data_IF_782846341972
#
_entry.id   IF_782846341972
#
_cell.length_a   1.000
_cell.length_b   1.000
_cell.length_c   1.000
_cell.angle_alpha   90.00
_cell.angle_beta   90.00
_cell.angle_gamma   90.00
#
_symmetry.space_group_name_H-M   'P 1'
#
loop_
_entity.id
_entity.type
_entity.pdbx_description
1 polymer ?
#
# COMPACT_ATOMS: atom_id res chain seq x y z
N UNK A 1 -37.39 12.28 -9.20
CA UNK A 1 -38.96 12.88 -9.03
C UNK A 1 -39.28 13.94 -8.38
N UNK A 2 -39.87 14.64 -8.99
CA UNK A 2 -40.42 15.73 -8.22
C UNK A 2 -41.69 15.75 -8.09
N UNK A 3 -42.09 16.03 -6.61
CA UNK A 3 -43.45 16.05 -6.12
C UNK A 3 -44.32 17.59 -6.02
N UNK A 4 -45.64 17.46 -5.77
CA UNK A 4 -46.14 18.94 -4.80
C UNK A 4 -46.05 18.34 -3.85
N UNK A 5 -46.33 19.42 -2.90
CA UNK A 5 -47.25 19.83 -1.72
C UNK A 5 -48.02 18.49 -0.99
N UNK A 6 -48.88 17.79 -2.42
CA UNK A 6 -49.58 16.84 -1.88
C UNK A 6 -48.83 15.33 -2.36
N UNK A 7 -47.78 15.64 -2.35
CA UNK A 7 -46.56 14.19 -2.51
C UNK A 7 -47.43 13.64 -3.54
N UNK A 8 -47.72 14.25 -4.96
CA UNK A 8 -48.50 13.50 -6.16
C UNK A 8 -47.11 13.88 -7.00
N UNK A 9 -46.78 12.40 -7.57
CA UNK A 9 -45.89 12.40 -8.65
C UNK A 9 -45.86 13.37 -9.88
N UNK A 10 -45.68 14.25 -10.01
CA UNK A 10 -45.66 14.97 -11.07
C UNK A 10 -44.93 14.47 -12.75
N UNK A 11 -43.95 14.21 -12.56
CA UNK A 11 -42.87 13.69 -13.09
C UNK A 11 -41.23 13.53 -12.76
N UNK A 12 -40.55 13.25 -13.83
CA UNK A 12 -38.96 12.88 -13.73
C UNK A 12 -38.49 14.25 -14.39
N UNK A 13 -37.62 14.61 -14.12
CA UNK A 13 -36.45 15.86 -14.17
C UNK A 13 -35.51 15.00 -14.89
N UNK A 14 -34.85 14.95 -16.09
CA UNK A 14 -33.44 14.51 -16.20
C UNK A 14 -32.46 15.39 -16.90
N UNK A 15 -31.46 15.86 -16.06
CA UNK A 15 -30.65 16.89 -16.29
C UNK A 15 -29.08 16.17 -17.20
N UNK A 16 -28.44 16.53 -17.99
CA UNK A 16 -27.13 15.99 -19.23
C UNK A 16 -26.54 17.07 -18.57
N UNK A 17 -25.36 16.84 -18.41
CA UNK A 17 -23.92 17.65 -18.22
C UNK A 17 -23.11 16.93 -19.49
N UNK A 18 -22.57 17.93 -20.00
CA UNK A 18 -21.12 17.68 -20.67
C UNK A 18 -20.22 18.01 -19.79
N UNK A 19 -19.54 16.48 -19.40
CA UNK A 19 -18.61 16.08 -18.84
C UNK A 19 -16.92 15.42 -19.58
N UNK A 20 -17.05 15.94 -20.93
CA UNK A 20 -16.01 15.84 -21.82
C UNK A 20 -14.52 16.32 -21.50
N UNK A 21 -14.77 17.21 -20.95
CA UNK A 21 -13.60 17.73 -20.68
C UNK A 21 -13.12 17.50 -19.48
N UNK A 22 -13.91 17.54 -18.75
CA UNK A 22 -13.50 16.55 -17.68
C UNK A 22 -12.69 15.42 -17.16
N UNK A 23 -13.51 14.40 -18.24
CA UNK A 23 -12.87 13.23 -18.49
C UNK A 23 -11.45 13.27 -18.78
N UNK A 24 -11.22 14.35 -20.24
CA UNK A 24 -9.95 14.33 -20.74
C UNK A 24 -8.78 14.82 -19.67
N UNK A 25 -9.06 15.86 -19.18
CA UNK A 25 -7.86 16.17 -18.08
C UNK A 25 -7.97 15.16 -17.42
N UNK A 26 -9.22 14.48 -17.03
CA UNK A 26 -8.39 13.06 -15.49
C UNK A 26 -8.01 12.15 -16.52
N UNK A 27 -7.99 12.00 -17.62
CA UNK A 27 -7.55 11.15 -18.74
C UNK A 27 -5.78 11.82 -18.62
N UNK A 28 -5.96 12.64 -18.88
CA UNK A 28 -4.32 13.22 -18.69
C UNK A 28 -3.69 13.29 -17.63
N UNK A 29 -3.88 13.73 -16.89
CA UNK A 29 -3.93 13.72 -15.38
C UNK A 29 -2.72 12.14 -15.16
N UNK A 30 -3.95 11.20 -15.35
CA UNK A 30 -3.84 9.98 -15.09
C UNK A 30 -2.57 9.64 -15.72
N UNK A 31 -2.53 9.67 -17.40
CA UNK A 31 -1.38 9.18 -18.21
C UNK A 31 -0.27 10.25 -17.56
N UNK A 32 -0.04 11.35 -17.38
CA UNK A 32 1.56 12.01 -16.78
C UNK A 32 2.06 11.35 -15.93
N UNK A 33 0.98 11.38 -14.79
CA UNK A 33 1.46 10.06 -13.79
C UNK A 33 2.17 8.99 -13.63
N UNK A 34 1.28 8.23 -14.83
CA UNK A 34 1.89 6.93 -14.95
C UNK A 34 3.55 6.97 -15.68
N UNK A 35 3.49 7.77 -16.72
CA UNK A 35 4.51 8.47 -17.32
C UNK A 35 5.27 8.72 -16.43
N UNK A 36 5.30 9.81 -15.49
CA UNK A 36 6.12 9.99 -14.83
C UNK A 36 7.19 8.99 -14.02
N UNK A 37 5.89 8.25 -13.41
CA UNK A 37 6.36 7.26 -12.40
C UNK A 37 7.38 6.09 -13.06
N UNK A 38 6.60 5.81 -14.18
CA UNK A 38 7.78 5.00 -15.40
C UNK A 38 9.06 5.71 -15.64
N UNK A 39 9.09 6.71 -15.96
CA UNK A 39 10.78 7.53 -16.13
C UNK A 39 11.46 7.86 -14.81
N UNK A 40 10.67 8.27 -13.57
CA UNK A 40 11.31 7.85 -12.29
C UNK A 40 12.04 6.56 -12.08
N UNK A 41 11.07 5.57 -11.70
CA UNK A 41 11.49 3.91 -11.60
C UNK A 41 12.94 3.09 -11.97
N UNK A 42 13.04 3.68 -13.77
CA UNK A 42 14.68 3.73 -14.40
C UNK A 42 15.71 3.95 -13.39
N UNK A 43 16.15 5.66 -13.24
CA UNK A 43 16.86 6.38 -12.73
C UNK A 43 17.10 5.37 -11.34
N UNK A 44 16.08 5.37 -10.49
CA UNK A 44 15.93 5.41 -9.19
C UNK A 44 16.88 3.59 -8.96
N UNK A 45 16.35 2.80 -9.97
CA UNK A 45 16.68 1.49 -10.00
C UNK A 45 17.99 1.61 -10.50
N UNK A 46 18.39 2.08 -11.34
CA UNK A 46 20.11 2.39 -11.64
C UNK A 46 21.34 2.99 -10.39
N UNK A 47 20.30 3.81 -9.42
CA UNK A 47 20.97 4.37 -8.11
C UNK A 47 21.75 2.93 -7.90
N UNK A 48 20.29 2.74 -7.20
CA UNK A 48 20.00 1.12 -6.46
C UNK A 48 21.23 -0.07 -6.47
N UNK A 49 20.95 -0.51 -7.95
CA UNK A 49 22.69 -1.49 -8.91
C UNK A 49 23.97 -1.15 -8.73
N UNK A 50 24.09 0.63 -8.99
CA UNK A 50 25.25 0.93 -8.30
C UNK A 50 25.54 0.80 -7.05
N UNK A 51 24.75 1.27 -6.20
CA UNK A 51 24.74 1.00 -5.04
C UNK A 51 24.81 0.21 -4.26
N UNK A 52 24.62 -1.08 -4.90
CA UNK A 52 24.73 -2.34 -4.55
C UNK A 52 26.35 -2.92 -4.98
N UNK A 53 26.46 -2.51 -6.10
CA UNK A 53 27.91 -2.77 -6.52
C UNK A 53 29.02 -2.20 -6.06
N UNK A 54 28.81 -0.76 -5.16
CA UNK A 54 29.88 0.01 -4.39
C UNK A 54 29.90 -0.83 -3.24
N UNK A 55 29.35 -1.04 -2.71
CA UNK A 55 28.47 -2.39 -1.44
C UNK A 55 29.67 -3.63 -1.35
N UNK A 56 29.90 -4.10 -2.56
CA UNK A 56 30.73 -5.63 -3.30
C UNK A 56 32.01 -5.58 -2.87
N UNK A 57 32.39 -5.87 -1.61
CA UNK A 57 33.79 -6.52 -1.58
C UNK A 57 34.96 -6.24 -2.75
N UNK A 58 34.67 -6.89 -4.19
CA UNK A 58 35.29 -6.82 -5.31
C UNK A 58 35.57 -5.69 -5.50
N UNK A 59 34.73 -4.73 -5.21
CA UNK A 59 35.29 -3.34 -6.20
C UNK A 59 36.34 -2.68 -4.68
N UNK A 60 36.46 -3.18 -3.89
CA UNK A 60 37.13 -2.57 -2.53
C UNK A 60 36.45 -2.52 -1.14
N UNK A 61 36.79 -2.31 -0.20
CA UNK A 61 36.51 -2.20 1.05
C UNK A 61 35.85 -0.37 1.44
N UNK A 62 34.70 -0.09 1.35
CA UNK A 62 34.42 1.14 2.21
C UNK A 62 34.33 1.50 3.73
N UNK A 63 35.41 2.65 3.93
CA UNK A 63 35.11 2.85 5.02
C UNK A 63 33.71 3.10 5.95
N UNK A 64 33.88 3.30 7.16
CA UNK A 64 32.73 3.38 7.80
C UNK A 64 31.64 4.58 7.36
N UNK A 65 32.40 5.76 7.18
CA UNK A 65 31.62 6.74 6.29
C UNK A 65 31.06 6.50 5.57
N UNK A 66 31.99 5.87 4.79
CA UNK A 66 31.15 5.52 3.26
C UNK A 66 30.13 4.45 2.88
N UNK A 67 30.19 3.66 4.24
CA UNK A 67 29.08 2.89 4.29
C UNK A 67 27.77 3.54 4.85
N UNK A 68 28.23 4.21 5.26
CA UNK A 68 26.59 5.31 6.31
C UNK A 68 26.30 6.27 4.92
N UNK A 69 27.11 6.54 4.38
CA UNK A 69 26.69 7.52 3.19
C UNK A 69 25.56 6.72 1.66
N UNK A 70 26.27 5.56 1.56
CA UNK A 70 25.59 4.70 0.61
C UNK A 70 24.46 3.95 1.75
N UNK A 71 24.66 3.56 2.52
CA UNK A 71 23.30 3.37 3.27
C UNK A 71 21.98 4.36 3.42
N UNK A 72 22.52 5.39 3.45
CA UNK A 72 21.54 6.71 3.39
C UNK A 72 20.90 6.76 1.90
N UNK A 73 21.67 6.74 0.85
CA UNK A 73 21.36 6.66 -0.30
C UNK A 73 20.18 6.11 -1.06
N UNK A 74 20.76 4.77 -0.46
CA UNK A 74 19.77 3.69 -0.60
C UNK A 74 18.67 3.71 0.45
N UNK A 75 18.36 3.99 1.39
CA UNK A 75 16.98 4.02 2.18
C UNK A 75 16.21 5.17 1.33
N UNK A 76 17.08 6.43 0.79
CA UNK A 76 16.35 7.45 -0.11
C UNK A 76 16.07 6.86 -1.20
N UNK A 77 16.45 6.31 -1.74
CA UNK A 77 15.91 5.69 -3.31
C UNK A 77 14.98 4.79 -3.12
N UNK A 78 14.48 3.68 -1.99
CA UNK A 78 14.09 3.03 -1.91
C UNK A 78 12.37 3.62 -1.77
N UNK A 79 12.73 4.87 -0.51
CA UNK A 79 11.38 5.03 -0.40
C UNK A 79 10.77 6.22 -1.75
N UNK A 80 11.69 6.39 -2.34
CA UNK A 80 11.08 7.36 -3.77
C UNK A 80 10.63 5.78 -4.47
N UNK A 81 11.25 5.17 -4.70
CA UNK A 81 10.53 3.83 -5.24
C UNK A 81 9.13 4.03 -4.94
N UNK A 82 8.99 3.88 -3.37
CA UNK A 82 7.76 3.51 -3.19
C UNK A 82 6.67 4.44 -3.33
N UNK A 83 6.90 5.82 -2.82
CA UNK A 83 6.30 6.93 -3.02
C UNK A 83 5.52 6.77 -4.92
N UNK A 84 6.57 6.75 -5.55
CA UNK A 84 6.05 6.64 -7.17
C UNK A 84 5.38 5.59 -7.25
N UNK A 85 5.51 4.26 -6.30
CA UNK A 85 4.68 3.27 -7.28
C UNK A 85 2.88 3.65 -6.09
N UNK A 86 3.14 3.96 -5.01
CA UNK A 86 1.75 4.17 -4.58
C UNK A 86 1.05 5.44 -5.52
N UNK A 87 2.06 6.62 -6.13
CA UNK A 87 1.13 7.45 -6.34
C UNK A 87 0.60 7.06 -7.96
N UNK A 88 1.27 5.91 -8.25
CA UNK A 88 0.88 5.14 -9.63
C UNK A 88 -0.34 4.34 -9.73
N UNK A 89 -0.51 3.93 -8.01
CA UNK A 89 -1.42 2.81 -8.02
C UNK A 89 -2.85 3.66 -7.24
N UNK A 90 -2.59 4.80 -6.46
CA UNK A 90 -3.79 5.31 -6.65
C UNK A 90 -4.14 6.55 -7.78
N UNK A 91 -3.40 6.89 -8.93
CA UNK A 91 -3.96 7.21 -10.07
C UNK A 91 -4.84 5.78 -10.61
N UNK A 92 -4.82 4.61 -11.11
CA UNK A 92 -5.16 3.78 -11.73
C UNK A 92 -6.54 3.42 -10.75
N UNK A 93 -6.41 3.67 -9.34
CA UNK A 93 -7.77 3.41 -8.58
C UNK A 93 -8.85 4.43 -8.79
N UNK A 94 -8.14 5.62 -8.94
CA UNK A 94 -9.11 7.02 -9.08
C UNK A 94 -9.39 6.83 -10.43
N UNK A 95 -8.72 6.79 -11.69
CA UNK A 95 -9.49 6.60 -12.83
C UNK A 95 -10.04 5.17 -13.14
N UNK A 96 -10.38 4.41 -12.31
CA UNK A 96 -10.98 3.46 -12.43
C UNK A 96 -10.50 2.56 -13.50
N UNK A 97 -9.10 2.35 -13.73
CA UNK A 97 -8.16 1.59 -14.59
C UNK A 97 -7.52 0.47 -14.09
N UNK A 98 -8.16 0.24 -12.42
CA UNK A 98 -7.17 -0.49 -11.93
C UNK A 98 -7.90 -1.81 -12.55
N UNK A 99 -7.06 -2.43 -13.78
CA UNK A 99 -7.35 -4.11 -13.81
C UNK A 99 -6.69 -4.91 -12.42
N UNK A 100 -8.10 -5.71 -12.15
CA UNK A 100 -7.37 -6.81 -11.38
C UNK A 100 -7.16 -8.38 -11.92
N UNK A 101 -6.37 -9.13 -11.34
CA UNK A 101 -6.27 -10.02 -11.97
C UNK A 101 -6.17 -11.12 -10.73
N UNK A 102 -7.40 -11.60 -10.41
CA UNK A 102 -7.84 -12.67 -9.49
C UNK A 102 -7.22 -13.97 -9.50
N UNK A 103 -6.25 -14.62 -8.77
CA UNK A 103 -6.31 -16.00 -8.82
C UNK A 103 -7.05 -16.69 -7.64
N UNK A 104 -6.61 -17.86 -7.58
CA UNK A 104 -7.00 -18.73 -6.27
C UNK A 104 -5.61 -18.69 -5.54
N UNK A 105 -5.74 -18.63 -4.23
CA UNK A 105 -4.83 -17.88 -3.67
C UNK A 105 -4.78 -18.65 -2.24
N UNK A 106 -3.69 -19.22 -1.30
CA UNK A 106 -4.05 -19.32 0.36
C UNK A 106 -3.89 -18.06 1.31
N UNK A 107 -4.82 -17.71 1.85
CA UNK A 107 -4.49 -16.24 2.93
C UNK A 107 -2.83 -16.44 3.59
N UNK A 108 -2.32 -17.52 3.54
CA UNK A 108 -1.32 -17.62 4.92
C UNK A 108 -0.24 -17.28 3.83
N UNK A 109 0.11 -18.00 2.28
CA UNK A 109 0.93 -17.67 1.47
C UNK A 109 1.23 -15.58 1.25
N UNK A 110 0.01 -15.31 1.15
CA UNK A 110 -0.22 -13.69 1.04
C UNK A 110 0.69 -13.28 2.69
N UNK A 111 0.52 -13.54 3.67
CA UNK A 111 0.70 -13.09 5.13
C UNK A 111 1.95 -12.96 4.92
N UNK A 112 2.53 -14.27 4.67
CA UNK A 112 4.07 -14.99 4.61
C UNK A 112 5.08 -14.31 3.52
N UNK A 113 4.30 -13.53 3.00
CA UNK A 113 5.08 -13.11 1.72
C UNK A 113 5.31 -11.75 2.70
N UNK A 114 4.08 -11.03 2.73
CA UNK A 114 3.87 -9.67 3.78
C UNK A 114 5.04 -9.53 4.73
N UNK A 115 4.95 -10.36 5.84
CA UNK A 115 5.86 -10.89 7.00
C UNK A 115 7.50 -10.62 6.64
N UNK A 116 7.77 -11.19 5.69
CA UNK A 116 9.36 -11.82 4.91
C UNK A 116 9.69 -10.32 4.43
N UNK A 117 8.66 -9.73 3.64
CA UNK A 117 8.78 -8.01 2.83
C UNK A 117 9.03 -7.34 3.71
N UNK A 118 8.99 -7.67 5.26
CA UNK A 118 8.86 -6.26 6.23
C UNK A 118 9.89 -6.76 7.55
N UNK A 119 10.53 -8.01 7.06
CA UNK A 119 11.32 -8.47 8.18
C UNK A 119 12.35 -7.57 8.77
N UNK A 120 13.55 -7.12 7.91
CA UNK A 120 14.54 -6.07 7.87
C UNK A 120 13.92 -4.95 8.34
N UNK A 121 12.52 -4.08 8.38
CA UNK A 121 12.22 -3.09 9.19
C UNK A 121 11.43 -3.35 10.14
N UNK A 122 11.06 -4.39 10.76
CA UNK A 122 10.53 -5.26 12.05
C UNK A 122 12.08 -5.41 12.86
N UNK A 123 13.09 -5.99 12.37
CA UNK A 123 14.12 -5.87 12.86
C UNK A 123 15.04 -4.70 13.47
N UNK A 124 14.72 -3.50 12.42
CA UNK A 124 15.32 -2.04 12.57
C UNK A 124 14.80 -1.22 13.38
N UNK A 125 13.83 -1.69 13.55
CA UNK A 125 12.53 -0.98 14.67
C UNK A 125 12.32 -1.69 16.02
N UNK A 126 13.11 -3.04 16.10
CA UNK A 126 12.76 -3.82 17.32
C UNK A 126 11.94 -4.36 17.76
N UNK A 127 11.22 -4.65 16.48
CA UNK A 127 9.50 -5.33 16.80
C UNK A 127 9.58 -6.48 16.17
N UNK A 128 8.75 -7.69 17.19
CA UNK A 128 8.63 -9.00 16.89
C UNK A 128 7.33 -9.46 15.92
N UNK A 129 6.86 -9.96 15.01
CA UNK A 129 6.40 -10.16 14.00
C UNK A 129 5.66 -11.77 14.20
N UNK A 130 4.55 -11.18 14.98
CA UNK A 130 3.46 -12.62 15.34
C UNK A 130 2.72 -13.01 14.29
N UNK A 131 2.38 -14.73 13.91
CA UNK A 131 1.76 -14.64 12.65
C UNK A 131 0.33 -15.67 13.26
N UNK A 132 -1.05 -15.44 13.15
CA UNK A 132 -2.06 -16.08 13.91
C UNK A 132 -2.77 -16.43 12.62
N UNK A 133 -2.96 -17.68 12.15
CA UNK A 133 -3.90 -18.77 11.53
C UNK A 133 -4.67 -19.90 12.20
N UNK A 134 -5.77 -19.99 11.90
CA UNK A 134 -6.83 -21.53 12.00
C UNK A 134 -5.85 -22.84 11.30
N UNK A 135 -5.67 -23.74 11.45
CA UNK A 135 -5.44 -24.99 10.65
C UNK A 135 -6.19 -25.39 9.59
N UNK A 136 -7.54 -24.86 9.52
CA UNK A 136 -8.22 -25.07 8.30
C UNK A 136 -8.84 -23.46 7.66
N UNK A 137 -8.00 -22.83 6.64
CA UNK A 137 -8.43 -21.45 6.12
C UNK A 137 -9.11 -22.14 4.53
N UNK A 138 -10.20 -21.26 4.51
CA UNK A 138 -10.74 -21.37 2.74
C UNK A 138 -9.58 -20.29 1.84
N UNK A 139 -9.48 -20.66 0.76
CA UNK A 139 -8.69 -20.46 -0.26
C UNK A 139 -9.46 -18.88 -0.95
N UNK A 140 -8.76 -18.27 -1.64
CA UNK A 140 -9.41 -16.68 -1.85
C UNK A 140 -9.65 -16.54 -3.33
N UNK A 141 -10.01 -15.81 -3.97
CA UNK A 141 -10.02 -15.55 -4.86
C UNK A 141 -10.19 -14.30 -5.42
N UNK A 142 -8.49 -13.73 -5.35
CA UNK A 142 -8.47 -12.29 -4.92
C UNK A 142 -6.88 -11.66 -6.54
N UNK A 143 -6.80 -10.76 -6.21
CA UNK A 143 -5.27 -10.30 -6.72
C UNK A 143 -4.18 -10.46 -5.61
N UNK A 144 -3.47 -11.66 -5.91
CA UNK A 144 -1.92 -12.03 -4.89
C UNK A 144 -1.25 -10.70 -4.26
N UNK A 145 -1.01 -10.23 -5.69
CA UNK A 145 0.22 -8.82 -5.83
C UNK A 145 -0.94 -7.81 -4.71
N UNK A 146 -1.90 -7.46 -5.18
CA UNK A 146 -2.44 -6.03 -5.03
C UNK A 146 -3.01 -6.68 -3.19
N UNK A 147 -3.40 -8.07 -2.58
CA UNK A 147 -3.87 -8.18 -1.44
C UNK A 147 -2.53 -7.89 -0.48
N UNK A 148 -1.28 -9.03 -1.15
CA UNK A 148 0.06 -8.78 -0.15
C UNK A 148 0.61 -7.19 -0.13
N UNK A 149 0.74 -6.33 -1.16
CA UNK A 149 0.90 -5.13 -0.94
C UNK A 149 0.24 -4.84 0.02
N UNK A 150 -1.36 -4.68 0.08
CA UNK A 150 -2.23 -4.13 1.57
C UNK A 150 -2.04 -4.58 2.73
N UNK A 151 -1.81 -5.94 2.90
CA UNK A 151 -1.18 -6.69 3.60
C UNK A 151 0.48 -5.92 4.73
N UNK A 152 1.29 -5.92 3.39
CA UNK A 152 2.31 -5.50 3.61
C UNK A 152 2.92 -3.27 4.15
N UNK A 153 1.95 -3.00 3.62
CA UNK A 153 1.37 -1.70 4.15
C UNK A 153 1.16 -1.44 5.45
N UNK A 154 -0.07 -2.25 5.91
CA UNK A 154 -0.41 -1.85 6.98
C UNK A 154 0.32 -3.04 8.36
N UNK A 155 1.47 -3.93 7.55
CA UNK A 155 2.55 -4.11 8.85
C UNK A 155 3.58 -3.29 8.71
N UNK A 156 3.89 -2.73 7.88
CA UNK A 156 4.42 -1.61 7.62
C UNK A 156 4.45 -0.15 8.89
N UNK A 157 2.93 0.21 8.37
CA UNK A 157 2.47 1.15 9.78
C UNK A 157 2.05 1.04 10.88
N UNK A 158 2.27 -0.34 11.20
CA UNK A 158 2.33 -1.16 12.58
C UNK A 158 3.70 -0.73 13.08
N UNK A 159 4.41 -1.52 11.91
CA UNK A 159 6.17 -1.15 12.90
C UNK A 159 6.76 -0.05 13.24
N UNK A 160 5.93 1.45 12.37
CA UNK A 160 6.14 2.41 12.25
C UNK A 160 5.74 3.26 13.86
N UNK A 161 4.66 2.30 13.78
CA UNK A 161 3.96 3.19 14.85
C UNK A 161 3.96 2.43 16.15
N UNK A 162 4.51 1.24 16.05
CA UNK A 162 4.79 0.50 17.39
C UNK A 162 6.11 0.91 18.43
N UNK A 163 5.63 0.80 19.80
CA UNK A 163 7.36 1.10 20.96
C UNK A 163 8.30 0.40 20.15
N UNK A 164 9.78 0.46 20.62
CA UNK A 164 10.16 -1.01 20.43
C UNK A 164 10.05 -1.90 21.70
N UNK A 165 10.51 -3.04 20.94
CA UNK A 165 10.33 -4.13 21.86
C UNK A 165 8.82 -4.55 22.31
N UNK A 166 8.08 -3.76 21.09
CA UNK A 166 6.81 -5.13 20.87
C UNK A 166 6.29 -5.59 19.93
N UNK A 167 5.42 -6.34 20.15
CA UNK A 167 4.54 -7.26 19.31
C UNK A 167 4.06 -7.02 18.68
N UNK A 168 3.70 -7.44 17.08
CA UNK A 168 2.98 -6.72 16.03
C UNK A 168 2.28 -8.48 15.70
N UNK A 169 0.53 -8.35 16.03
CA UNK A 169 -0.23 -9.60 15.11
C UNK A 169 -0.54 -9.57 13.71
N UNK A 170 0.04 -10.39 13.22
CA UNK A 170 -0.71 -10.62 11.84
C UNK A 170 -1.28 -11.89 11.60
N UNK A 171 -2.85 -11.77 11.02
CA UNK A 171 -3.12 -13.34 10.94
C UNK A 171 -4.49 -12.99 10.04
N UNK A 172 -5.36 -14.42 10.01
CA UNK A 172 -6.46 -14.43 9.10
C UNK A 172 -7.70 -15.29 10.32
N UNK A 173 -8.71 -14.52 10.09
CA UNK A 173 -9.85 -15.57 10.61
C UNK A 173 -10.79 -15.81 9.60
N UNK A 174 -11.07 -16.99 9.76
CA UNK A 174 -12.26 -18.14 8.82
C UNK A 174 -14.07 -17.34 9.22
N UNK A 175 -14.30 -16.72 8.79
CA UNK A 175 -16.24 -16.68 8.84
C UNK A 175 -16.60 -17.78 8.02
N UNK A 176 -18.37 -17.39 7.92
CA UNK A 176 -18.87 -18.80 7.00
C UNK A 176 -18.79 -17.94 5.94
N UNK A 177 -18.83 -16.54 5.30
CA UNK A 177 -19.01 -16.27 4.17
C UNK A 177 -17.62 -15.59 3.78
N UNK A 178 -16.75 -15.55 4.21
CA UNK A 178 -15.21 -14.74 4.36
C UNK A 178 -14.11 -14.92 5.40
N UNK A 179 -13.22 -14.61 4.65
CA UNK A 179 -12.00 -14.54 5.58
C UNK A 179 -11.72 -12.83 5.64
N UNK A 180 -10.90 -12.77 7.30
CA UNK A 180 -10.67 -11.76 7.40
C UNK A 180 -9.26 -12.31 7.44
N UNK A 181 -8.27 -10.65 7.33
CA UNK A 181 -7.30 -10.77 7.40
C UNK A 181 -7.01 -9.64 8.23
N UNK A 182 -5.92 -9.82 9.53
CA UNK A 182 -6.19 -8.47 10.01
C UNK A 182 -4.53 -8.01 10.42
N UNK A 183 -4.30 -6.94 10.62
CA UNK A 183 -2.83 -6.68 11.70
C UNK A 183 -3.23 -6.22 12.86
N UNK A 184 -2.92 -5.97 13.75
CA UNK A 184 -2.63 -5.57 15.30
C UNK A 184 -1.38 -4.85 15.92
N UNK A 185 -1.39 -3.93 16.06
CA UNK A 185 -0.43 -3.46 16.95
C UNK A 185 -0.76 -2.80 18.24
N UNK A 186 0.08 -2.88 19.00
CA UNK A 186 -0.01 -2.21 20.52
C UNK A 186 0.49 -0.90 20.87
N UNK A 187 0.51 -0.15 19.49
CA UNK A 187 0.91 1.50 19.92
C UNK A 187 0.39 2.09 20.22
N UNK A 188 0.43 3.41 19.77
CA UNK A 188 -0.39 4.44 20.87
C UNK A 188 -1.54 5.03 20.48
N UNK A 189 -2.29 3.94 19.25
CA UNK A 189 -3.50 4.13 18.70
C UNK A 189 -3.70 5.24 17.85
N UNK A 190 -5.08 5.11 17.39
CA UNK A 190 -5.37 6.77 16.70
C UNK A 190 -6.72 7.57 17.22
N UNK A 191 -6.61 8.45 17.59
CA UNK A 191 -7.59 8.91 18.20
C UNK A 191 -9.60 8.51 17.38
N UNK A 192 -10.26 8.50 17.99
CA UNK A 192 -11.70 8.18 17.31
C UNK A 192 -11.91 9.37 16.60
N UNK A 193 -11.50 10.29 16.55
CA UNK A 193 -12.11 11.20 16.19
C UNK A 193 -11.53 11.33 14.43
N UNK A 194 -10.34 11.07 14.33
CA UNK A 194 -10.17 10.66 13.12
C UNK A 194 -10.09 9.01 12.28
N UNK A 195 -10.87 7.99 12.80
CA UNK A 195 -11.63 6.87 12.60
C UNK A 195 -11.81 6.52 11.13
N UNK A 196 -12.67 8.27 10.58
CA UNK A 196 -13.48 8.52 9.50
C UNK A 196 -12.36 8.65 8.32
N UNK A 197 -11.15 10.00 9.23
CA UNK A 197 -10.53 10.43 8.70
C UNK A 197 -9.10 9.96 8.06
N UNK A 198 -9.05 8.67 8.80
CA UNK A 198 -7.32 8.05 7.79
C UNK A 198 -7.57 6.98 6.73
N UNK A 199 -8.86 7.31 6.61
CA UNK A 199 -9.19 6.47 5.24
C UNK A 199 -9.24 7.97 3.60
N UNK A 200 -9.37 8.93 4.22
CA UNK A 200 -9.47 9.97 3.30
C UNK A 200 -8.30 10.52 2.55
N UNK A 201 -8.03 10.53 1.53
CA UNK A 201 -6.99 11.11 0.90
C UNK A 201 -6.13 12.00 1.55
N UNK A 202 -4.27 12.16 1.53
CA UNK A 202 -3.77 12.90 2.22
C UNK A 202 -3.63 13.33 3.42
N UNK A 203 -4.73 12.35 4.29
CA UNK A 203 -4.79 12.74 5.45
C UNK A 203 -3.84 11.88 6.50
N UNK A 204 -2.96 12.79 7.31
CA UNK A 204 -2.58 12.36 8.50
C UNK A 204 -2.18 12.62 9.55
N UNK A 205 -2.35 11.86 10.72
CA UNK A 205 -2.47 12.27 12.11
C UNK A 205 -1.23 12.68 12.90
#
# INVERSE_FOLDING_TARGET
PVGSREQQFVGNLIVLNNITKYKELDSAKTNFISTVSHEMKTPISSILMSLQLLGDNRLGQLNEEQKQLVGSIRESSDRLLNITGELLNMTQVESGKLRLMPKVVKPVELIDYAVKATQVLAERFRCFVEVEYPEKISKLFVDNEKIAWVITNLLSNAIHHSPENSRIIVGAVQHEKAVEIFVQDFGRGIDPRYHKSIFERYFRV
#
